data_IF_898971635788
#
_entry.id   IF_898971635788
#
_cell.length_a   1.000
_cell.length_b   1.000
_cell.length_c   1.000
_cell.angle_alpha   90.00
_cell.angle_beta   90.00
_cell.angle_gamma   90.00
#
_symmetry.space_group_name_H-M   'P 1'
#
loop_
_entity.id
_entity.type
_entity.pdbx_description
1 polymer ?
#
# COMPACT_ATOMS: atom_id res chain seq x y z
N UNK A 1 -26.90 20.03 14.20
CA UNK A 1 -26.39 18.83 15.57
C UNK A 1 -26.06 17.93 14.75
N UNK A 2 -25.57 18.40 13.38
CA UNK A 2 -25.18 16.98 12.30
C UNK A 2 -23.64 16.58 12.31
N UNK A 3 -22.76 16.99 12.80
CA UNK A 3 -21.19 17.13 13.17
C UNK A 3 -20.70 15.99 13.88
N UNK A 4 -21.98 15.20 14.96
CA UNK A 4 -21.16 14.30 15.63
C UNK A 4 -21.14 13.07 14.70
N UNK A 5 -22.29 12.51 14.02
CA UNK A 5 -22.19 11.20 13.40
C UNK A 5 -21.78 10.92 12.34
N UNK A 6 -21.04 12.08 11.60
CA UNK A 6 -20.39 11.62 10.28
C UNK A 6 -19.03 11.93 11.10
N UNK A 7 -18.36 12.34 11.81
CA UNK A 7 -17.29 11.65 12.81
C UNK A 7 -16.70 10.62 13.25
N UNK A 8 -18.19 9.78 13.94
CA UNK A 8 -18.11 8.65 14.40
C UNK A 8 -18.28 7.72 13.08
N UNK A 9 -18.74 7.32 12.09
CA UNK A 9 -18.78 7.30 11.07
C UNK A 9 -17.25 7.01 10.66
N UNK A 10 -16.59 8.31 10.07
CA UNK A 10 -15.31 8.21 10.01
C UNK A 10 -14.35 7.91 10.70
N UNK A 11 -14.29 7.78 12.17
CA UNK A 11 -13.68 7.43 12.68
C UNK A 11 -13.56 5.74 12.60
N UNK A 12 -14.73 4.78 12.65
CA UNK A 12 -15.14 4.01 12.01
C UNK A 12 -14.48 2.92 11.05
N UNK A 13 -14.46 4.02 9.79
CA UNK A 13 -13.78 3.52 8.54
C UNK A 13 -12.50 3.40 8.56
N UNK A 14 -11.41 4.71 9.42
CA UNK A 14 -10.08 4.65 9.41
C UNK A 14 -9.55 3.42 10.69
N UNK A 15 -10.77 3.23 10.91
CA UNK A 15 -10.43 1.78 11.91
C UNK A 15 -10.23 0.86 10.69
N UNK A 16 -11.40 0.65 10.51
CA UNK A 16 -11.38 -0.57 9.25
C UNK A 16 -10.37 -0.48 8.34
N UNK A 17 -9.90 0.43 7.88
CA UNK A 17 -8.75 1.01 7.09
C UNK A 17 -7.69 0.17 7.70
N UNK A 18 -7.15 0.56 8.94
CA UNK A 18 -6.09 0.07 9.84
C UNK A 18 -5.76 -1.15 9.82
N UNK A 19 -7.08 -1.46 10.58
CA UNK A 19 -7.14 -3.27 10.66
C UNK A 19 -6.61 -3.96 8.93
N UNK A 20 -7.17 -3.33 7.97
CA UNK A 20 -6.89 -3.84 6.90
C UNK A 20 -5.64 -4.13 5.99
N UNK A 21 -4.82 -2.79 6.28
CA UNK A 21 -3.31 -2.98 6.26
C UNK A 21 -2.66 -3.26 6.64
N UNK A 22 -3.18 -3.57 8.16
CA UNK A 22 -1.94 -4.38 9.41
C UNK A 22 -2.16 -6.21 8.87
N UNK A 23 -2.98 -6.31 8.34
CA UNK A 23 -3.36 -7.81 8.23
C UNK A 23 -2.59 -8.09 6.88
N UNK A 24 -3.32 -7.05 5.53
CA UNK A 24 -1.88 -7.33 4.08
C UNK A 24 -0.93 -7.21 4.57
N UNK A 25 -0.37 -6.18 5.12
CA UNK A 25 1.22 -5.95 5.59
C UNK A 25 1.80 -7.00 6.13
N UNK A 26 0.89 -7.76 7.10
CA UNK A 26 1.67 -9.05 7.60
C UNK A 26 2.05 -10.33 6.71
N UNK A 27 1.03 -10.25 6.13
CA UNK A 27 1.00 -11.09 4.99
C UNK A 27 1.95 -11.11 4.15
N UNK A 28 2.20 -10.01 3.32
CA UNK A 28 2.92 -9.45 2.37
C UNK A 28 4.38 -9.98 2.68
N UNK A 29 4.96 -9.54 4.34
CA UNK A 29 6.08 -9.74 4.80
C UNK A 29 6.18 -11.55 5.04
N UNK A 30 5.21 -11.79 5.75
CA UNK A 30 5.41 -13.92 5.22
C UNK A 30 5.89 -14.29 3.96
N UNK A 31 4.78 -13.75 2.58
CA UNK A 31 5.06 -14.06 1.75
C UNK A 31 5.05 -13.13 0.30
N UNK A 32 6.07 -12.45 0.31
CA UNK A 32 7.16 -11.39 -0.53
C UNK A 32 6.51 -11.61 -2.10
N UNK A 33 5.43 -10.73 -2.85
CA UNK A 33 5.01 -11.15 -4.30
C UNK A 33 6.01 -10.58 -5.23
N UNK A 34 6.05 -11.06 -5.78
CA UNK A 34 7.03 -10.44 -7.33
C UNK A 34 6.43 -9.49 -7.61
N UNK A 35 7.13 -8.51 -8.31
CA UNK A 35 6.76 -7.16 -8.36
C UNK A 35 5.88 -6.98 -9.40
N UNK A 36 5.99 -7.98 -10.48
CA UNK A 36 4.80 -7.69 -11.29
C UNK A 36 3.12 -8.35 -10.82
N UNK A 37 3.29 -9.01 -9.97
CA UNK A 37 1.93 -9.68 -8.98
C UNK A 37 1.16 -8.57 -7.92
N UNK A 38 2.17 -8.48 -7.32
CA UNK A 38 2.00 -7.57 -6.28
C UNK A 38 1.00 -7.10 -6.38
N UNK A 39 0.19 -6.12 -7.35
CA UNK A 39 -1.11 -5.52 -7.58
C UNK A 39 -2.04 -6.13 -7.14
N UNK A 40 -1.47 -7.11 -7.73
CA UNK A 40 -2.64 -8.47 -7.58
C UNK A 40 -2.81 -9.45 -6.46
N UNK A 41 -1.77 -9.78 -6.15
CA UNK A 41 -1.82 -10.63 -4.75
C UNK A 41 -2.19 -9.23 -3.79
N UNK A 42 -1.72 -8.33 -3.03
CA UNK A 42 -2.42 -7.50 -2.67
C UNK A 42 -4.39 -6.83 -2.73
N UNK A 43 -4.94 -7.10 -3.81
CA UNK A 43 -6.14 -7.15 -4.17
C UNK A 43 -6.72 -8.42 -3.69
N UNK A 44 -5.83 -9.44 -3.66
CA UNK A 44 -6.39 -10.48 -3.27
C UNK A 44 -6.71 -10.70 -1.58
N UNK A 45 -5.45 -10.49 -0.79
CA UNK A 45 -5.70 -10.49 0.24
C UNK A 45 -6.64 -9.57 0.68
N UNK A 46 -6.80 -8.22 0.27
CA UNK A 46 -7.29 -7.10 0.77
C UNK A 46 -9.37 -7.78 0.83
N UNK A 47 -9.31 -8.89 -0.28
CA UNK A 47 -10.66 -8.82 -0.72
C UNK A 47 -10.89 -10.17 0.70
N UNK A 48 -10.26 -10.73 0.76
CA UNK A 48 -10.27 -12.09 2.35
C UNK A 48 -10.39 -11.55 3.13
N UNK A 49 -9.29 -10.26 3.41
CA UNK A 49 -9.45 -9.84 5.11
C UNK A 49 -11.05 -9.01 4.96
N UNK A 50 -11.26 -8.89 4.11
CA UNK A 50 -12.55 -7.81 4.07
C UNK A 50 -13.81 -8.86 4.71
N UNK A 51 -13.85 -9.81 3.78
CA UNK A 51 -14.57 -11.31 4.12
C UNK A 51 -14.63 -11.28 5.47
N UNK A 52 -13.89 -11.50 5.64
CA UNK A 52 -13.34 -11.87 7.37
C UNK A 52 -14.24 -10.82 8.20
N UNK A 53 -13.94 -9.60 8.20
CA UNK A 53 -14.42 -8.61 8.88
C UNK A 53 -16.30 -8.84 9.43
N UNK A 54 -16.93 -9.63 8.32
CA UNK A 54 -18.32 -9.97 8.13
C UNK A 54 -19.02 -8.94 7.89
N UNK A 55 -18.85 -7.76 7.45
CA UNK A 55 -19.09 -6.12 7.18
C UNK A 55 -19.69 -6.25 5.99
N UNK A 56 -20.95 -5.24 5.79
CA UNK A 56 -21.95 -5.69 4.69
C UNK A 56 -22.08 -3.86 4.42
N UNK A 57 -20.42 -3.06 4.10
CA UNK A 57 -20.67 -1.85 3.29
C UNK A 57 -21.10 -1.86 1.47
N UNK A 58 -21.69 -0.69 1.86
CA UNK A 58 -22.30 -0.50 0.22
C UNK A 58 -20.70 -0.25 -0.56
N UNK A 59 -21.41 -1.30 -1.94
CA UNK A 59 -19.92 -1.82 -2.92
C UNK A 59 -19.61 -0.16 -3.48
N UNK A 60 -20.28 1.18 -3.43
CA UNK A 60 -19.38 2.15 -3.63
C UNK A 60 -17.98 2.76 -2.75
N UNK A 61 -18.50 2.45 -1.29
CA UNK A 61 -17.55 2.48 0.25
C UNK A 61 -16.52 2.08 0.02
N UNK A 62 -16.93 0.63 0.11
CA UNK A 62 -15.93 -0.43 -0.26
C UNK A 62 -14.84 -0.39 -1.59
N UNK A 63 -15.49 0.15 -2.64
CA UNK A 63 -14.65 -0.19 -3.54
C UNK A 63 -13.63 1.37 -3.42
N UNK A 64 -13.68 1.89 -2.99
CA UNK A 64 -13.14 3.40 -2.51
C UNK A 64 -11.98 2.96 -1.70
N UNK A 65 -12.67 2.29 -0.39
CA UNK A 65 -11.34 1.92 0.81
C UNK A 65 -10.36 1.12 0.07
N UNK A 66 -11.16 0.02 -1.05
CA UNK A 66 -10.11 -0.56 -1.36
C UNK A 66 -9.13 -0.21 -2.45
N UNK A 67 -9.39 0.31 -3.42
CA UNK A 67 -8.68 1.68 -3.42
C UNK A 67 -7.90 2.73 -2.95
N UNK A 68 -8.28 3.30 -2.07
CA UNK A 68 -7.24 3.96 -1.18
C UNK A 68 -6.00 2.93 -0.78
N UNK A 69 -6.55 1.89 -0.33
CA UNK A 69 -5.55 0.96 0.46
C UNK A 69 -4.46 0.61 -0.57
N UNK A 70 -5.23 0.23 -1.71
CA UNK A 70 -3.93 -0.07 -2.82
C UNK A 70 -3.55 0.80 -3.35
N UNK A 71 -3.48 2.17 -3.27
CA UNK A 71 -2.90 2.91 -3.73
C UNK A 71 -2.19 3.38 -2.45
N UNK A 72 -2.23 3.40 -1.16
CA UNK A 72 -1.19 3.33 0.20
C UNK A 72 -0.38 2.18 -0.03
N UNK A 73 -0.67 1.50 -0.56
CA UNK A 73 0.32 -0.25 -0.63
C UNK A 73 1.48 -0.56 -1.53
N UNK A 74 0.27 0.11 -2.56
CA UNK A 74 1.27 -0.27 -4.00
C UNK A 74 2.02 1.11 -4.21
N UNK A 75 1.69 2.63 -3.68
CA UNK A 75 3.11 3.47 -3.97
C UNK A 75 3.72 3.06 -2.84
N UNK A 76 4.95 3.66 -4.02
CA UNK A 76 6.17 3.04 -3.75
C UNK A 76 6.72 3.80 -2.60
N UNK A 77 6.26 4.33 -1.71
CA UNK A 77 6.35 5.60 -0.75
C UNK A 77 7.89 6.24 -0.79
N UNK A 78 8.62 7.11 -0.38
CA UNK A 78 9.84 7.50 -0.54
C UNK A 78 10.56 6.85 -1.82
N UNK A 79 10.76 5.54 -2.35
CA UNK A 79 10.91 5.40 -3.57
C UNK A 79 9.86 6.18 -5.12
N UNK A 80 8.75 6.41 -4.77
CA UNK A 80 8.20 6.80 -5.77
C UNK A 80 8.63 8.07 -6.60
N UNK A 81 9.64 9.20 -6.34
CA UNK A 81 10.43 9.94 -7.18
C UNK A 81 11.27 9.14 -8.06
N UNK A 82 12.29 8.13 -7.34
CA UNK A 82 13.20 7.50 -7.89
C UNK A 82 12.89 6.32 -9.01
N UNK A 83 11.15 6.12 -9.13
CA UNK A 83 10.54 5.39 -10.38
C UNK A 83 10.12 5.57 -11.12
N UNK A 84 9.92 7.73 -10.90
CA UNK A 84 9.42 8.64 -12.07
C UNK A 84 10.22 9.10 -12.33
N UNK A 85 12.01 9.45 -11.73
CA UNK A 85 13.02 9.49 -12.75
C UNK A 85 13.45 8.20 -13.99
N UNK A 86 13.30 9.18 -15.30
CA UNK A 86 13.52 8.53 -16.07
C UNK A 86 15.19 7.85 -16.43
N UNK A 87 16.13 8.99 -15.67
CA UNK A 87 17.56 8.81 -15.62
C UNK A 87 17.94 7.41 -15.13
N UNK A 88 17.09 6.70 -14.28
CA UNK A 88 17.11 5.80 -13.51
C UNK A 88 16.87 4.52 -13.87
N UNK A 89 17.60 3.48 -14.23
CA UNK A 89 17.36 2.39 -14.56
C UNK A 89 17.03 1.12 -13.92
N UNK A 90 17.39 1.36 -12.42
CA UNK A 90 17.83 0.25 -11.36
C UNK A 90 17.68 1.02 -9.91
N UNK A 91 16.58 0.44 -9.28
CA UNK A 91 16.76 0.48 -7.76
C UNK A 91 16.74 -0.69 -7.12
N UNK A 92 18.31 -0.60 -5.93
CA UNK A 92 18.39 -1.66 -5.14
C UNK A 92 18.01 -1.39 -4.01
N UNK A 93 17.26 -2.22 -3.08
CA UNK A 93 16.93 -2.05 -1.65
C UNK A 93 17.53 -3.30 -0.83
N UNK A 94 18.62 -3.22 -0.21
CA UNK A 94 19.08 -4.04 1.31
C UNK A 94 18.61 -3.59 1.82
N UNK A 95 18.16 -2.91 2.77
CA UNK A 95 17.25 -2.26 4.29
C UNK A 95 16.79 -1.15 4.15
N UNK A 96 16.13 -0.63 5.19
CA UNK A 96 15.93 0.60 5.24
C UNK A 96 16.54 2.18 5.04
N UNK A 97 18.15 1.98 5.25
CA UNK A 97 18.68 3.15 4.98
C UNK A 97 19.81 2.74 4.09
N UNK A 98 19.61 1.55 3.15
CA UNK A 98 21.11 0.99 1.90
C UNK A 98 19.99 0.71 0.77
N UNK A 99 19.47 1.56 0.30
CA UNK A 99 18.63 1.61 -1.12
C UNK A 99 19.47 2.94 -1.83
N UNK A 100 20.15 2.01 -3.25
CA UNK A 100 21.01 2.62 -4.15
C UNK A 100 19.98 2.40 -5.80
N UNK A 101 20.44 3.79 -6.57
CA UNK A 101 19.80 3.63 -7.92
C UNK A 101 21.22 3.38 -8.80
N UNK A 102 21.32 2.98 -10.12
CA UNK A 102 21.46 2.77 -11.46
C UNK A 102 21.20 4.15 -12.11
N UNK A 103 22.23 5.01 -12.38
CA UNK A 103 21.84 6.35 -12.87
C UNK A 103 22.80 6.16 -14.02
N UNK A 104 22.48 6.04 -15.38
CA UNK A 104 23.78 6.41 -16.74
C UNK A 104 25.08 5.29 -16.47
N UNK A 105 24.34 4.38 -15.97
CA UNK A 105 25.66 2.87 -15.99
C UNK A 105 26.40 2.97 -14.66
N UNK A 106 26.08 3.76 -13.46
CA UNK A 106 26.28 4.34 -12.21
C UNK A 106 25.86 4.03 -11.35
N UNK A 107 26.51 3.05 -10.25
CA UNK A 107 25.72 3.23 -8.86
C UNK A 107 25.79 3.68 -7.83
N UNK A 108 24.89 5.13 -7.30
CA UNK A 108 25.16 5.65 -6.64
C UNK A 108 23.69 5.16 -4.82
N UNK A 109 24.41 5.96 -4.03
CA UNK A 109 23.91 5.46 -2.75
C UNK A 109 22.55 6.54 -2.37
N UNK A 110 21.28 6.06 -2.41
CA UNK A 110 20.37 7.69 -2.20
C UNK A 110 19.94 8.19 -1.02
N UNK A 111 19.96 9.16 -0.85
CA UNK A 111 19.29 9.45 0.50
C UNK A 111 18.30 9.43 1.11
N UNK A 112 17.27 8.83 0.71
CA UNK A 112 16.30 8.17 1.57
C UNK A 112 15.82 6.80 2.25
#
# INVERSE_FOLDING_TARGET
>A
MNNTALSARQADLNKLKDYLISTISRELEANPPSIEDRRKVIYQHLQDAYQNTRLQLPTTIRDQIFRDILDDLLGFGPLQPLLEDPDISEIMVNGPKFVYIERRGKIQKTNI
#
